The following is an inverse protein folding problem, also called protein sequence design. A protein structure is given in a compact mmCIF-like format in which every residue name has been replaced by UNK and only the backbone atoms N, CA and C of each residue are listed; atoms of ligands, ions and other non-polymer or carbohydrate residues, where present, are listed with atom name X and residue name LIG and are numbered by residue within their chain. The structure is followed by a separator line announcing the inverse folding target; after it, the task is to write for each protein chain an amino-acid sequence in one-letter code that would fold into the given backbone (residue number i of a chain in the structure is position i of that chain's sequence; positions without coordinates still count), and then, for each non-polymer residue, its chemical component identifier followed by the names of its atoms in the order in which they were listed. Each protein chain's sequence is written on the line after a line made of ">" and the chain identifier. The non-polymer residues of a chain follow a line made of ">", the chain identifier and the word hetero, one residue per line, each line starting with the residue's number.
data_IF_600033590538
#
_entry.id   IF_600033590538
#
_cell.length_a   1.000
_cell.length_b   1.000
_cell.length_c   1.000
_cell.angle_alpha   90.00
_cell.angle_beta   90.00
_cell.angle_gamma   90.00
#
_symmetry.space_group_name_H-M   'P 1'
#
loop_
_entity.id
_entity.type
_entity.pdbx_description
1 polymer ?
#
# COMPACT_ATOMS: atom_id res chain seq x y z
N UNK A 1 11.59 -62.20 14.32
CA UNK A 1 10.22 -62.00 15.00
C UNK A 1 9.39 -60.42 15.66
N UNK A 2 8.31 -60.59 14.86
CA UNK A 2 7.04 -61.31 14.55
C UNK A 2 6.78 -61.32 15.83
N UNK A 3 4.93 -61.40 15.66
CA UNK A 3 3.48 -60.95 14.98
C UNK A 3 2.99 -59.71 15.75
N UNK A 4 2.62 -58.80 14.82
CA UNK A 4 1.75 -58.66 14.14
C UNK A 4 0.18 -58.83 14.19
N UNK A 5 -0.78 -57.71 15.01
CA UNK A 5 -2.40 -57.86 14.70
C UNK A 5 -3.00 -56.44 14.14
N UNK A 6 -3.48 -56.47 13.24
CA UNK A 6 -4.62 -55.69 12.66
C UNK A 6 -5.64 -55.22 13.01
N UNK A 7 -5.91 -54.13 13.47
CA UNK A 7 -7.81 -54.03 13.29
C UNK A 7 -7.93 -52.94 12.14
N UNK A 8 -9.12 -53.40 11.19
CA UNK A 8 -10.01 -52.68 10.19
C UNK A 8 -11.48 -52.68 10.75
N UNK A 9 -11.80 -51.71 10.42
CA UNK A 9 -13.66 -51.58 10.59
C UNK A 9 -13.86 -50.82 9.53
N UNK A 10 -15.27 -51.30 9.07
CA UNK A 10 -15.40 -50.55 7.82
C UNK A 10 -16.99 -50.43 8.18
N UNK A 11 -17.65 -49.58 7.45
CA UNK A 11 -19.08 -49.17 7.44
C UNK A 11 -19.49 -48.96 5.56
N UNK A 12 -20.42 -49.18 5.35
CA UNK A 12 -20.72 -48.97 4.19
C UNK A 12 -21.77 -47.98 3.60
N UNK A 13 -22.02 -47.59 2.31
CA UNK A 13 -22.37 -46.50 1.75
C UNK A 13 -24.45 -48.00 2.32
N UNK A 14 -25.11 -46.70 2.28
CA UNK A 14 -26.69 -46.76 2.21
C UNK A 14 -26.95 -45.19 1.44
N UNK A 15 -28.10 -45.71 0.68
CA UNK A 15 -28.70 -44.18 -0.30
C UNK A 15 -30.61 -44.55 -0.57
N UNK A 16 -31.16 -43.63 -1.22
CA UNK A 16 -32.36 -43.44 -1.55
C UNK A 16 -33.13 -43.02 -0.69
N UNK A 17 -34.31 -42.34 -1.02
CA UNK A 17 -35.17 -42.15 -1.89
C UNK A 17 -35.07 -41.05 -2.39
N UNK A 18 -36.06 -40.63 -3.83
CA UNK A 18 -36.42 -39.51 -3.99
C UNK A 18 -37.88 -39.32 -4.53
N UNK A 19 -37.98 -37.96 -4.43
CA UNK A 19 -39.38 -37.25 -5.26
C UNK A 19 -40.76 -37.50 -4.83
N UNK A 20 -41.90 -36.21 -5.25
CA UNK A 20 -41.81 -35.74 -6.20
C UNK A 20 -42.81 -34.02 -5.07
N UNK A 21 -42.86 -32.97 -6.17
CA UNK A 21 -44.28 -32.57 -6.45
C UNK A 21 -44.04 -30.79 -7.08
N UNK A 22 -44.66 -30.28 -8.00
CA UNK A 22 -44.77 -28.98 -8.76
C UNK A 22 -45.22 -27.86 -7.51
N UNK A 23 -45.43 -26.54 -7.64
CA UNK A 23 -45.90 -26.11 -9.13
C UNK A 23 -44.68 -24.78 -8.89
N UNK A 24 -44.71 -23.55 -10.00
CA UNK A 24 -46.36 -22.90 -10.65
C UNK A 24 -45.34 -21.83 -11.74
N UNK A 25 -46.24 -21.54 -12.56
CA UNK A 25 -45.93 -19.93 -13.65
C UNK A 25 -46.63 -18.88 -12.29
N UNK A 26 -45.99 -17.52 -12.98
CA UNK A 26 -46.51 -16.10 -12.95
C UNK A 26 -45.08 -15.20 -13.38
N UNK A 27 -44.69 -14.30 -13.43
CA UNK A 27 -45.71 -13.22 -15.18
C UNK A 27 -44.68 -12.35 -15.37
N UNK A 28 -45.03 -11.72 -16.62
CA UNK A 28 -44.40 -10.86 -17.14
C UNK A 28 -44.35 -9.44 -16.77
N UNK A 29 -43.32 -8.12 -15.94
CA UNK A 29 -43.57 -7.11 -15.99
C UNK A 29 -42.63 -6.44 -16.95
N UNK A 30 -42.51 -5.68 -18.27
CA UNK A 30 -41.99 -4.95 -18.65
C UNK A 30 -41.72 -3.71 -17.74
N UNK A 31 -40.70 -2.97 -17.28
CA UNK A 31 -40.91 -1.87 -17.66
C UNK A 31 -39.63 -1.17 -18.21
N UNK A 32 -39.99 -0.06 -19.42
CA UNK A 32 -39.52 0.28 -20.26
C UNK A 32 -38.70 1.92 -19.32
N UNK A 33 -37.36 1.78 -19.47
CA UNK A 33 -36.62 3.42 -19.35
C UNK A 33 -35.71 4.06 -20.18
N UNK A 34 -36.12 4.85 -20.59
CA UNK A 34 -35.87 5.84 -21.71
C UNK A 34 -34.71 6.63 -21.53
N UNK A 35 -34.00 6.05 -23.05
CA UNK A 35 -32.47 6.62 -23.17
C UNK A 35 -32.54 8.35 -23.57
N UNK A 36 -32.25 8.90 -22.68
CA UNK A 36 -32.17 10.24 -22.91
C UNK A 36 -31.06 11.05 -23.35
N UNK A 37 -30.91 10.74 -24.77
CA UNK A 37 -29.36 10.69 -25.24
C UNK A 37 -29.26 12.42 -25.99
N UNK A 38 -28.81 13.25 -24.95
CA UNK A 38 -28.18 14.38 -25.09
C UNK A 38 -26.72 14.47 -26.23
N UNK A 39 -27.09 15.10 -27.10
CA UNK A 39 -25.87 15.40 -28.15
C UNK A 39 -25.53 16.79 -27.84
N UNK A 40 -24.52 17.22 -27.52
CA UNK A 40 -23.69 18.74 -28.26
C UNK A 40 -23.06 18.05 -29.11
N UNK A 41 -22.95 18.19 -30.18
CA UNK A 41 -21.92 17.89 -31.71
C UNK A 41 -21.22 19.63 -31.15
N UNK A 42 -20.12 19.53 -31.16
CA UNK A 42 -19.23 20.73 -32.29
C UNK A 42 -17.98 20.22 -32.88
N UNK A 43 -18.05 20.75 -33.76
CA UNK A 43 -17.57 20.19 -34.89
C UNK A 43 -15.75 20.98 -35.81
N UNK A 44 -15.13 20.27 -36.71
CA UNK A 44 -14.44 21.03 -37.51
C UNK A 44 -13.41 22.40 -36.78
N UNK A 45 -12.18 22.09 -37.48
CA UNK A 45 -11.78 21.22 -38.69
C UNK A 45 -10.64 20.56 -38.40
N UNK A 46 -10.76 19.54 -39.77
CA UNK A 46 -9.43 18.57 -39.99
C UNK A 46 -8.04 19.57 -41.21
N UNK A 47 -6.98 19.52 -40.82
CA UNK A 47 -6.14 19.95 -41.43
C UNK A 47 -5.72 19.18 -42.69
N UNK A 48 -5.52 19.48 -44.13
CA UNK A 48 -5.36 18.64 -44.62
C UNK A 48 -4.35 18.62 -44.94
N UNK A 49 -3.77 17.50 -44.78
CA UNK A 49 -2.23 17.08 -45.85
C UNK A 49 -2.01 17.87 -47.43
N UNK A 50 -0.62 18.90 -47.73
CA UNK A 50 -0.42 19.05 -48.97
C UNK A 50 0.55 17.47 -49.27
N UNK A 51 0.42 17.82 -50.74
CA UNK A 51 1.54 16.55 -51.40
C UNK A 51 2.74 17.47 -52.24
N UNK A 52 3.64 17.29 -51.65
CA UNK A 52 4.81 17.94 -52.75
C UNK A 52 5.20 16.56 -53.73
N UNK A 53 5.44 16.57 -54.88
CA UNK A 53 6.37 15.64 -55.68
C UNK A 53 7.27 16.02 -55.72
N UNK A 54 8.07 14.87 -55.91
CA UNK A 54 9.67 15.50 -56.76
C UNK A 54 10.34 14.08 -56.60
N UNK A 55 10.33 13.49 -58.38
CA UNK A 55 10.86 12.46 -58.57
C UNK A 55 12.08 11.77 -58.24
N UNK A 56 12.42 10.67 -58.45
CA UNK A 56 13.06 9.50 -59.22
C UNK A 56 14.61 9.61 -58.40
N UNK A 57 15.71 8.59 -57.82
CA UNK A 57 17.13 8.35 -57.78
C UNK A 57 17.01 7.18 -57.13
N UNK A 58 17.59 6.20 -57.54
CA UNK A 58 18.52 4.56 -57.13
C UNK A 58 18.23 4.39 -55.97
N UNK A 59 17.71 3.18 -55.87
CA UNK A 59 18.43 2.17 -55.01
C UNK A 59 19.17 1.98 -53.94
N UNK A 60 19.03 1.01 -53.02
CA UNK A 60 19.73 0.13 -52.05
C UNK A 60 21.29 0.43 -51.43
N UNK A 61 20.55 0.78 -50.10
CA UNK A 61 21.33 -0.33 -48.77
C UNK A 61 20.64 -0.55 -48.00
N UNK A 62 20.78 -1.98 -47.34
CA UNK A 62 20.09 -2.14 -45.99
C UNK A 62 21.21 -1.68 -45.02
N UNK A 63 20.49 -1.11 -44.11
CA UNK A 63 21.31 -0.70 -42.84
C UNK A 63 20.59 -0.87 -41.56
N UNK A 64 21.25 -1.23 -40.48
CA UNK A 64 20.74 -1.90 -39.26
C UNK A 64 20.05 -1.13 -38.15
N UNK A 65 19.42 -1.82 -37.90
CA UNK A 65 18.22 -0.47 -36.80
C UNK A 65 18.60 -0.51 -35.27
N UNK A 66 20.01 -0.17 -34.95
CA UNK A 66 21.03 -0.49 -33.68
C UNK A 66 20.44 1.41 -33.18
N UNK A 67 20.39 2.41 -34.27
CA UNK A 67 20.02 3.62 -33.73
C UNK A 67 18.86 3.93 -33.06
N UNK A 68 17.99 3.40 -32.74
CA UNK A 68 16.81 3.75 -32.24
C UNK A 68 17.24 2.83 -30.71
N UNK A 69 17.94 2.32 -30.51
CA UNK A 69 18.02 1.60 -29.37
C UNK A 69 19.03 2.51 -28.07
N UNK A 70 20.28 3.53 -28.75
CA UNK A 70 21.09 4.05 -28.10
C UNK A 70 19.81 5.24 -28.17
N UNK A 71 19.15 5.84 -28.91
CA UNK A 71 18.39 6.92 -28.77
C UNK A 71 17.21 7.11 -27.40
N UNK A 72 16.86 5.67 -27.12
CA UNK A 72 16.42 5.52 -25.91
C UNK A 72 16.80 5.59 -24.86
N UNK A 73 17.84 4.85 -24.67
CA UNK A 73 18.84 4.50 -23.49
C UNK A 73 19.50 6.26 -23.09
N UNK A 74 19.81 6.70 -23.74
CA UNK A 74 20.02 8.09 -23.86
C UNK A 74 18.91 8.84 -23.36
N UNK A 75 17.57 8.73 -23.80
CA UNK A 75 16.40 9.50 -22.71
C UNK A 75 16.10 9.04 -21.37
N UNK A 76 16.35 7.47 -21.42
CA UNK A 76 16.18 7.13 -19.71
C UNK A 76 17.49 7.89 -18.96
N UNK A 77 18.80 7.46 -19.89
CA UNK A 77 19.72 7.96 -18.81
C UNK A 77 19.63 9.46 -18.38
N UNK A 78 19.38 10.35 -19.19
CA UNK A 78 18.95 11.49 -18.88
C UNK A 78 17.46 11.90 -18.39
N UNK A 79 16.66 11.05 -18.12
CA UNK A 79 15.69 11.10 -17.04
C UNK A 79 15.83 10.52 -16.05
N UNK A 80 16.76 9.46 -15.75
CA UNK A 80 17.03 9.04 -14.53
C UNK A 80 17.73 10.12 -13.54
N UNK A 81 18.80 10.55 -14.08
CA UNK A 81 19.88 11.86 -13.92
C UNK A 81 19.16 12.71 -12.93
N UNK A 82 18.35 13.11 -13.76
CA UNK A 82 17.12 14.52 -13.34
C UNK A 82 16.43 14.14 -12.63
N UNK A 83 15.89 12.97 -12.45
CA UNK A 83 15.06 12.56 -11.26
C UNK A 83 15.65 12.13 -9.58
N UNK A 84 17.17 11.74 -10.12
CA UNK A 84 18.31 11.79 -8.38
C UNK A 84 18.43 12.99 -8.24
N UNK A 85 18.91 14.04 -9.19
CA UNK A 85 19.04 15.49 -8.96
C UNK A 85 17.31 16.39 -7.82
N UNK A 86 16.52 16.11 -8.38
CA UNK A 86 15.13 16.17 -7.73
C UNK A 86 14.98 15.88 -5.90
N UNK A 87 15.51 14.17 -6.39
CA UNK A 87 15.26 13.54 -5.07
C UNK A 87 16.26 14.26 -3.89
N UNK A 88 17.47 14.49 -4.53
CA UNK A 88 18.69 15.53 -3.72
C UNK A 88 18.00 16.97 -3.18
N UNK A 89 17.60 17.37 -3.65
CA UNK A 89 17.12 18.69 -3.66
C UNK A 89 16.25 19.10 -2.50
N UNK A 90 15.30 17.34 -2.80
CA UNK A 90 14.04 17.05 -1.46
C UNK A 90 14.46 16.62 -0.39
N UNK A 91 16.13 16.80 -0.26
CA UNK A 91 16.68 15.81 1.15
C UNK A 91 16.36 14.40 1.14
N UNK A 92 16.05 13.58 -0.16
CA UNK A 92 15.40 12.31 -0.33
C UNK A 92 16.61 11.46 -0.37
N UNK A 93 17.29 11.06 1.04
CA UNK A 93 18.29 10.29 1.27
C UNK A 93 18.32 8.94 0.71
N UNK A 94 16.72 8.19 0.36
CA UNK A 94 16.73 6.70 0.41
C UNK A 94 16.78 6.45 -1.84
N UNK A 95 17.88 5.99 -1.94
CA UNK A 95 17.60 5.82 -3.78
C UNK A 95 16.84 4.84 -4.22
N UNK A 96 16.06 4.32 -4.71
CA UNK A 96 15.23 3.85 -5.42
C UNK A 96 15.88 2.43 -6.02
N UNK A 97 17.03 2.79 -6.31
CA UNK A 97 17.48 1.74 -7.91
C UNK A 97 19.44 1.94 -6.96
N UNK A 98 19.97 0.85 -7.76
CA UNK A 98 21.56 1.00 -7.96
C UNK A 98 21.95 2.10 -8.56
N UNK A 99 22.55 3.14 -8.25
CA UNK A 99 22.83 4.42 -9.45
C UNK A 99 23.56 4.20 -10.47
N UNK A 100 24.05 2.91 -10.67
CA UNK A 100 24.95 2.45 -11.57
C UNK A 100 24.09 1.61 -12.72
N UNK A 101 23.45 1.55 -12.22
CA UNK A 101 22.20 0.11 -12.87
C UNK A 101 22.92 -1.37 -12.69
N UNK A 102 22.01 -2.60 -13.13
CA UNK A 102 23.31 -3.59 -12.57
C UNK A 102 24.58 -3.86 -13.32
N UNK A 103 25.28 -4.22 -12.80
CA UNK A 103 26.88 -4.14 -12.66
C UNK A 103 27.12 -5.58 -14.13
N UNK A 104 27.20 -5.01 -15.65
CA UNK A 104 27.64 -5.55 -16.40
C UNK A 104 29.01 -4.90 -16.97
N UNK A 105 29.90 -5.50 -16.73
CA UNK A 105 31.48 -5.55 -17.51
C UNK A 105 31.84 -7.07 -18.49
N UNK A 106 31.84 -6.76 -19.90
CA UNK A 106 32.15 -7.45 -20.55
C UNK A 106 33.86 -7.51 -20.23
N UNK A 107 34.49 -8.51 -20.64
CA UNK A 107 35.87 -8.48 -20.51
C UNK A 107 35.63 -9.42 -21.73
N UNK A 108 35.76 -9.70 -22.74
CA UNK A 108 35.84 -10.67 -23.74
C UNK A 108 34.53 -10.94 -24.07
N UNK A 109 34.79 -12.78 -24.47
CA UNK A 109 33.20 -13.88 -24.22
C UNK A 109 32.69 -13.75 -22.78
N UNK A 110 32.98 -13.00 -21.49
CA UNK A 110 32.76 -13.56 -20.02
C UNK A 110 31.96 -11.88 -19.39
N UNK A 111 30.91 -12.23 -18.93
CA UNK A 111 30.33 -11.62 -18.13
C UNK A 111 30.58 -11.50 -16.63
N UNK A 112 31.91 -9.95 -16.31
CA UNK A 112 32.28 -9.77 -15.21
C UNK A 112 31.52 -9.45 -14.30
N UNK A 113 30.92 -10.06 -12.73
CA UNK A 113 30.37 -9.03 -12.11
C UNK A 113 30.89 -8.42 -10.74
N UNK A 114 31.77 -6.95 -11.13
CA UNK A 114 32.27 -6.57 -10.11
C UNK A 114 31.38 -5.24 -9.19
N UNK A 115 31.57 -6.44 -8.03
CA UNK A 115 31.04 -5.56 -6.78
C UNK A 115 31.51 -3.98 -6.46
N UNK A 116 31.23 -3.13 -7.16
CA UNK A 116 30.91 -2.07 -7.21
C UNK A 116 29.91 -1.25 -5.26
N UNK A 117 31.07 -0.76 -4.73
CA UNK A 117 30.49 -0.52 -3.23
C UNK A 117 29.17 0.62 -3.41
N UNK A 118 29.51 1.63 -4.12
CA UNK A 118 28.58 1.90 -4.82
C UNK A 118 27.14 1.99 -5.20
N UNK A 119 27.13 0.63 -5.46
CA UNK A 119 25.83 -0.32 -6.11
C UNK A 119 25.28 -1.22 -5.33
N UNK A 120 25.63 -1.07 -3.87
CA UNK A 120 24.45 -1.90 -2.89
C UNK A 120 23.54 -1.17 -2.20
N UNK A 121 22.58 -1.71 -1.73
CA UNK A 121 21.78 -0.98 -0.94
C UNK A 121 22.54 -0.16 0.65
N UNK A 122 22.53 1.20 1.25
CA UNK A 122 23.05 1.18 2.16
C UNK A 122 22.55 1.46 3.60
N UNK A 123 21.16 0.60 3.46
CA UNK A 123 20.57 0.32 4.50
C UNK A 123 19.13 -0.52 4.16
N UNK A 124 18.34 -0.98 5.12
CA UNK A 124 17.19 -1.68 4.99
C UNK A 124 16.16 -1.59 4.05
N UNK A 125 15.79 -0.01 4.30
CA UNK A 125 14.65 0.96 3.55
C UNK A 125 15.20 0.43 2.44
N UNK A 126 15.88 1.09 1.46
CA UNK A 126 16.84 0.92 0.53
C UNK A 126 17.35 -0.32 -0.18
N UNK A 127 17.45 -1.41 0.69
CA UNK A 127 16.95 -3.00 0.31
C UNK A 127 15.49 -2.84 -0.37
N UNK A 128 14.80 -2.92 0.59
CA UNK A 128 13.56 -3.15 0.50
C UNK A 128 13.08 -2.89 -0.95
N UNK A 129 12.92 -1.19 -0.83
CA UNK A 129 12.63 -0.65 -2.07
C UNK A 129 13.35 -0.58 -3.67
N UNK A 130 14.61 -1.40 -3.69
CA UNK A 130 14.87 -2.34 -4.51
C UNK A 130 14.48 -3.23 -5.42
N UNK A 131 14.16 -4.21 -4.10
CA UNK A 131 13.34 -5.49 -4.48
C UNK A 131 12.09 -5.10 -4.38
N UNK A 132 11.42 -4.41 -4.24
CA UNK A 132 10.20 -3.89 -4.72
C UNK A 132 9.98 -3.50 -6.15
N UNK A 133 10.85 -2.98 -6.44
CA UNK A 133 10.68 -1.94 -7.90
C UNK A 133 10.46 -2.94 -8.57
N UNK A 134 11.74 -3.93 -8.68
CA UNK A 134 11.57 -5.34 -9.39
C UNK A 134 10.86 -6.44 -8.99
N UNK A 135 10.07 -6.56 -8.12
CA UNK A 135 8.86 -7.66 -7.92
C UNK A 135 7.79 -6.60 -8.34
N UNK A 136 7.66 -5.21 -8.73
CA UNK A 136 6.14 -4.91 -8.74
C UNK A 136 6.32 -4.43 -10.16
N UNK A 137 7.33 -4.85 -11.38
CA UNK A 137 7.60 -4.75 -12.33
C UNK A 137 7.57 -6.24 -13.08
N UNK A 138 7.80 -7.42 -12.27
CA UNK A 138 7.24 -8.20 -12.48
C UNK A 138 5.88 -8.81 -12.29
N UNK A 139 5.47 -8.32 -11.50
CA UNK A 139 3.34 -8.33 -10.93
C UNK A 139 2.79 -7.49 -12.12
N UNK A 140 3.61 -6.36 -12.85
CA UNK A 140 2.86 -5.51 -13.19
C UNK A 140 2.84 -5.99 -14.75
N UNK A 141 3.52 -6.71 -15.42
CA UNK A 141 3.67 -7.66 -16.48
C UNK A 141 2.49 -9.07 -16.74
N UNK A 142 2.66 -9.66 -15.32
CA UNK A 142 1.83 -10.44 -14.73
C UNK A 142 0.36 -10.53 -15.13
N UNK A 143 -0.01 -9.07 -14.31
CA UNK A 143 -1.25 -8.11 -13.94
C UNK A 143 -1.88 -7.20 -14.63
N UNK A 144 -1.54 -6.12 -15.85
CA UNK A 144 -1.37 -5.20 -16.91
C UNK A 144 -2.73 -4.51 -16.65
N UNK A 145 -2.18 -3.12 -15.93
CA UNK A 145 -3.34 -2.21 -15.43
C UNK A 145 -4.69 -1.97 -15.99
N UNK A 146 -4.73 -2.29 -17.30
CA UNK A 146 -5.72 -2.30 -17.80
C UNK A 146 -6.98 -3.35 -17.17
N UNK A 147 -6.41 -4.39 -17.11
CA UNK A 147 -7.24 -5.59 -15.95
C UNK A 147 -7.45 -5.15 -14.79
N UNK A 148 -6.71 -4.38 -14.08
CA UNK A 148 -6.67 -4.17 -12.59
C UNK A 148 -7.80 -2.54 -12.48
N UNK A 149 -7.82 -1.96 -13.63
CA UNK A 149 -9.03 -0.89 -13.54
C UNK A 149 -10.17 -1.68 -13.60
N UNK A 150 -10.69 -2.59 -14.33
CA UNK A 150 -11.62 -3.33 -14.18
C UNK A 150 -12.00 -3.89 -13.39
N UNK A 151 -10.95 -4.19 -12.25
CA UNK A 151 -11.36 -5.10 -11.26
C UNK A 151 -11.46 -4.01 -10.01
N UNK A 152 -10.77 -2.92 -10.10
CA UNK A 152 -11.51 -1.59 -9.33
C UNK A 152 -12.48 -1.25 -9.73
N UNK A 153 -13.40 -1.28 -10.82
CA UNK A 153 -15.00 -0.63 -11.44
C UNK A 153 -15.72 -1.66 -10.63
N UNK A 154 -15.54 -3.07 -10.95
CA UNK A 154 -16.39 -3.78 -9.82
C UNK A 154 -16.16 -4.10 -8.85
N UNK A 155 -15.42 -3.82 -7.96
CA UNK A 155 -15.33 -3.88 -6.39
C UNK A 155 -16.23 -2.92 -5.36
N UNK A 156 -16.08 -3.75 -4.40
CA UNK A 156 -17.63 -3.32 -3.66
C UNK A 156 -16.53 -2.01 -3.10
N UNK A 157 -17.84 -0.99 -2.51
CA UNK A 157 -17.26 0.66 -2.12
C UNK A 157 -16.30 0.61 -1.15
N UNK A 158 -15.51 1.45 -1.22
CA UNK A 158 -14.55 1.75 -0.14
C UNK A 158 -15.33 2.39 1.07
N UNK A 159 -14.49 1.92 2.21
CA UNK A 159 -14.80 2.20 3.60
C UNK A 159 -14.50 3.41 3.72
N UNK A 160 -15.32 4.51 4.71
CA UNK A 160 -14.42 5.77 5.19
C UNK A 160 -13.30 5.48 6.22
N UNK A 161 -12.12 5.51 6.11
CA UNK A 161 -12.00 5.60 6.99
C UNK A 161 -11.00 6.63 7.79
N UNK A 162 -11.43 7.82 7.08
CA UNK A 162 -10.98 9.03 8.02
C UNK A 162 -12.34 9.14 8.86
N UNK A 163 -13.55 8.82 8.29
CA UNK A 163 -14.75 8.92 9.26
C UNK A 163 -14.68 8.23 10.46
N UNK A 164 -14.07 6.46 10.18
CA UNK A 164 -14.05 5.64 11.67
C UNK A 164 -12.86 6.39 12.45
N UNK A 165 -12.03 6.53 12.12
CA UNK A 165 -11.07 7.52 12.71
C UNK A 165 -11.39 8.47 13.39
N UNK A 166 -12.25 9.46 12.97
CA UNK A 166 -12.57 10.60 13.73
C UNK A 166 -13.91 9.91 14.93
N UNK A 167 -14.99 9.04 14.57
CA UNK A 167 -16.20 8.48 15.23
C UNK A 167 -15.36 8.01 16.46
N UNK A 168 -14.03 6.92 15.99
CA UNK A 168 -13.90 6.01 17.33
C UNK A 168 -13.09 7.23 18.21
N UNK A 169 -12.47 8.08 17.66
CA UNK A 169 -11.75 9.42 18.65
C UNK A 169 -12.69 10.05 19.12
N UNK A 170 -13.82 10.77 18.73
CA UNK A 170 -14.70 11.10 19.40
C UNK A 170 -15.77 10.46 19.91
N UNK A 171 -16.02 9.33 20.01
CA UNK A 171 -16.80 8.35 21.03
C UNK A 171 -15.67 8.05 22.40
N UNK A 172 -14.41 7.50 22.53
CA UNK A 172 -13.55 7.18 23.32
C UNK A 172 -12.70 8.27 24.09
N UNK A 173 -13.15 9.97 23.55
CA UNK A 173 -12.09 11.14 24.57
C UNK A 173 -10.73 10.26 23.83
N UNK A 174 -10.11 9.61 23.32
CA UNK A 174 -8.88 8.95 22.95
C UNK A 174 -8.53 8.87 21.53
N UNK A 175 -6.91 8.77 21.07
CA UNK A 175 -6.52 8.55 20.03
C UNK A 175 -7.32 6.87 19.17
N UNK A 176 -8.15 6.91 18.12
CA UNK A 176 -8.21 5.97 17.28
C UNK A 176 -7.58 4.91 16.55
N UNK A 177 -7.49 3.47 16.92
CA UNK A 177 -6.61 2.31 17.06
C UNK A 177 -6.69 1.84 15.49
N UNK A 178 -5.86 2.38 14.88
CA UNK A 178 -5.29 1.02 13.72
C UNK A 178 -4.14 0.30 14.71
N UNK A 179 -5.03 -1.33 14.11
CA UNK A 179 -4.65 -2.04 14.87
C UNK A 179 -3.91 -2.86 13.58
N UNK A 180 -2.13 -3.26 13.77
CA UNK A 180 -1.86 -4.23 12.88
C UNK A 180 -1.82 -5.72 12.58
N UNK A 181 -1.97 -6.37 11.37
CA UNK A 181 -1.99 -7.83 11.21
C UNK A 181 -0.78 -7.74 10.70
N UNK A 182 0.37 -8.40 11.40
CA UNK A 182 1.74 -8.65 11.13
C UNK A 182 2.40 -9.76 11.31
N UNK A 183 2.56 -10.38 10.60
CA UNK A 183 3.48 -12.08 10.96
C UNK A 183 4.88 -11.50 11.24
N UNK A 184 5.83 -11.20 10.87
CA UNK A 184 7.11 -11.00 10.61
C UNK A 184 7.42 -9.17 10.94
N UNK A 185 8.78 -8.88 11.41
CA UNK A 185 9.56 -7.77 10.74
C UNK A 185 11.13 -8.06 10.63
N UNK A 186 11.68 -7.32 9.88
CA UNK A 186 13.08 -7.37 9.66
C UNK A 186 13.88 -7.24 11.29
N UNK A 187 13.49 -6.39 11.78
CA UNK A 187 13.92 -6.41 13.60
C UNK A 187 14.13 -7.20 14.59
N UNK A 188 12.64 -7.91 14.44
CA UNK A 188 12.54 -8.86 15.16
C UNK A 188 12.22 -10.26 14.61
N UNK A 189 12.46 -10.56 13.49
CA UNK A 189 11.85 -11.88 12.86
C UNK A 189 10.28 -12.35 13.12
N UNK A 190 9.59 -13.23 13.27
CA UNK A 190 8.60 -13.94 13.54
C UNK A 190 8.05 -13.51 14.40
N UNK A 191 6.67 -13.18 14.59
CA UNK A 191 6.15 -12.18 15.98
C UNK A 191 5.02 -12.59 16.57
N UNK A 192 4.59 -13.80 15.68
CA UNK A 192 3.47 -15.03 15.65
C UNK A 192 3.75 -16.01 14.57
N UNK A 193 3.78 -17.12 15.14
CA UNK A 193 4.20 -18.11 14.38
C UNK A 193 2.86 -18.70 13.80
N UNK A 194 1.83 -19.60 15.05
CA UNK A 194 0.39 -19.39 14.16
C UNK A 194 -0.64 -17.95 14.01
N UNK A 195 -0.49 -17.89 12.52
CA UNK A 195 -1.14 -16.50 12.09
C UNK A 195 -2.02 -16.73 10.85
N UNK A 196 -3.08 -16.82 11.36
CA UNK A 196 -4.04 -16.38 10.90
C UNK A 196 -5.02 -15.08 10.49
N UNK A 197 -4.81 -14.20 9.96
CA UNK A 197 -5.07 -12.94 9.21
C UNK A 197 -6.43 -12.40 9.34
N UNK A 198 -7.52 -13.76 9.20
CA UNK A 198 -8.46 -13.04 9.68
C UNK A 198 -9.36 -13.15 11.28
N UNK A 199 -8.84 -14.15 11.44
CA UNK A 199 -8.86 -14.08 12.88
C UNK A 199 -7.99 -13.07 13.79
N UNK A 200 -6.79 -12.75 13.73
CA UNK A 200 -6.56 -11.61 14.20
C UNK A 200 -7.41 -10.80 13.86
N UNK A 201 -8.19 -10.25 12.73
CA UNK A 201 -8.61 -9.13 12.35
C UNK A 201 -9.56 -8.71 13.03
N UNK A 202 -10.44 -10.49 12.74
CA UNK A 202 -11.98 -10.36 14.06
C UNK A 202 -11.88 -9.97 15.15
N UNK A 203 -10.41 -10.38 16.06
CA UNK A 203 -10.18 -9.93 17.61
C UNK A 203 -9.72 -8.49 17.83
N UNK A 204 -9.30 -7.59 16.78
CA UNK A 204 -8.98 -6.35 16.69
C UNK A 204 -10.57 -5.48 16.57
N UNK A 205 -11.50 -6.02 15.40
CA UNK A 205 -12.42 -5.44 15.15
C UNK A 205 -13.36 -5.30 16.70
N UNK A 206 -13.88 -6.83 17.08
CA UNK A 206 -13.95 -6.87 18.66
C UNK A 206 -13.60 -6.18 19.77
N UNK A 207 -12.24 -6.07 19.66
CA UNK A 207 -11.60 -4.72 20.82
C UNK A 207 -11.37 -3.57 20.79
N UNK A 208 -12.46 -3.00 19.51
CA UNK A 208 -12.72 -1.62 19.07
C UNK A 208 -11.66 -1.31 18.27
N UNK A 209 -10.85 -1.58 17.35
CA UNK A 209 -9.95 -0.67 16.43
C UNK A 209 -10.66 -0.71 15.72
N UNK A 210 -10.67 0.86 15.27
CA UNK A 210 -11.25 1.94 14.30
C UNK A 210 -10.87 1.67 13.03
N UNK A 211 -9.98 0.82 12.85
CA UNK A 211 -8.77 0.75 11.10
C UNK A 211 -8.21 -0.49 11.50
N UNK A 212 -7.60 -1.43 10.32
CA UNK A 212 -6.79 -2.50 10.13
C UNK A 212 -5.44 -1.63 9.71
N UNK A 213 -4.55 -1.78 9.65
CA UNK A 213 -3.41 -2.13 9.04
C UNK A 213 -3.08 -3.64 8.41
N UNK A 214 -2.85 -3.84 7.44
CA UNK A 214 -2.71 -5.26 6.97
C UNK A 214 -1.18 -5.01 6.23
N UNK A 215 0.08 -5.57 6.63
CA UNK A 215 1.27 -5.85 5.81
C UNK A 215 1.10 -6.65 4.78
N UNK A 216 1.29 -6.12 3.37
CA UNK A 216 1.50 -7.08 2.08
C UNK A 216 2.56 -7.39 1.55
N UNK A 217 3.70 -7.51 1.82
CA UNK A 217 5.19 -7.51 1.85
C UNK A 217 5.43 -8.44 2.25
N UNK A 218 5.70 -9.95 1.23
CA UNK A 218 6.04 -11.28 1.57
C UNK A 218 7.26 -11.33 2.01
N UNK A 219 8.47 -10.61 1.14
CA UNK A 219 9.60 -10.77 1.73
C UNK A 219 10.38 -10.61 2.76
N UNK A 220 9.80 -9.45 3.82
CA UNK A 220 10.39 -8.86 5.07
C UNK A 220 9.68 -9.00 5.89
N UNK A 221 8.27 -9.04 5.64
CA UNK A 221 6.84 -8.94 6.82
C UNK A 221 6.22 -9.97 6.98
N UNK A 222 6.58 -10.97 5.49
CA UNK A 222 5.69 -12.26 5.50
C UNK A 222 4.17 -11.74 5.30
N UNK A 223 4.04 -10.88 5.05
CA UNK A 223 2.54 -10.54 4.92
C UNK A 223 1.86 -10.89 2.96
N UNK A 224 0.73 -10.35 2.81
CA UNK A 224 0.24 -10.89 1.61
C UNK A 224 -0.78 -10.34 0.87
N UNK A 225 -1.16 -9.92 -0.25
CA UNK A 225 -2.17 -8.54 -0.46
C UNK A 225 -3.51 -9.86 -0.55
N UNK A 226 -3.34 -11.43 -0.65
CA UNK A 226 -4.33 -12.39 -0.51
C UNK A 226 -4.54 -11.92 1.12
N UNK A 227 -3.57 -11.80 2.61
CA UNK A 227 -4.26 -11.79 3.87
C UNK A 227 -5.45 -10.62 3.39
N UNK A 228 -5.28 -9.62 3.01
CA UNK A 228 -5.62 -8.59 3.48
C UNK A 228 -7.44 -8.60 2.37
N UNK A 229 -7.34 -9.29 1.25
CA UNK A 229 -8.56 -9.73 0.40
C UNK A 229 -9.53 -10.89 1.06
N UNK A 230 -8.33 -11.74 1.97
CA UNK A 230 -9.36 -12.52 2.70
C UNK A 230 -9.76 -12.14 4.25
N UNK A 231 -9.20 -11.01 4.34
CA UNK A 231 -10.20 -10.23 5.94
C UNK A 231 -11.28 -9.48 5.20
N UNK A 232 -10.81 -8.82 3.71
CA UNK A 232 -12.19 -7.86 3.75
C UNK A 232 -12.93 -9.16 3.32
N UNK A 233 -12.89 -10.44 2.50
CA UNK A 233 -14.20 -11.37 2.44
C UNK A 233 -14.69 -11.88 3.47
N UNK A 234 -14.00 -12.00 4.52
CA UNK A 234 -14.18 -12.84 6.02
C UNK A 234 -15.37 -11.69 6.53
N UNK A 235 -15.81 -10.58 6.03
CA UNK A 235 -16.81 -10.24 6.28
C UNK A 235 -16.76 -8.60 7.74
N UNK A 236 -15.50 -8.96 8.17
CA UNK A 236 -14.88 -7.82 8.91
C UNK A 236 -15.21 -6.17 8.57
N UNK A 237 -15.64 -5.06 9.33
CA UNK A 237 -16.47 -4.38 8.78
C UNK A 237 -15.12 -2.85 9.13
N UNK A 238 -14.26 -3.37 9.90
CA UNK A 238 -13.24 -1.76 9.71
C UNK A 238 -12.42 -1.93 8.12
N UNK A 239 -11.91 -0.25 8.30
CA UNK A 239 -11.49 -0.10 6.93
C UNK A 239 -9.97 -0.72 7.28
N UNK A 240 -9.67 -0.90 5.85
CA UNK A 240 -8.40 -1.87 5.68
C UNK A 240 -7.71 -0.67 5.27
N UNK A 241 -6.20 -0.73 5.84
CA UNK A 241 -4.94 0.08 5.17
C UNK A 241 -3.77 -1.40 4.55
N UNK A 242 -3.77 -1.09 3.27
CA UNK A 242 -2.61 -1.51 2.87
C UNK A 242 -1.00 -1.06 2.99
N UNK A 243 -0.49 -1.66 4.01
CA UNK A 243 0.72 -1.13 4.41
C UNK A 243 1.48 -1.41 3.65
N UNK A 244 2.51 -1.00 2.58
CA UNK A 244 3.46 -1.35 1.71
C UNK A 244 4.08 -0.15 1.42
N UNK A 245 5.39 -0.50 0.39
CA UNK A 245 6.42 -0.11 0.25
C UNK A 245 5.68 0.64 -1.29
N UNK A 246 5.16 1.70 -1.52
CA UNK A 246 4.44 1.87 -2.76
C UNK A 246 5.37 2.45 -3.34
N UNK A 247 5.77 2.16 -4.83
CA UNK A 247 6.81 2.56 -5.39
C UNK A 247 6.07 2.88 -6.99
N UNK A 248 4.93 2.47 -7.45
CA UNK A 248 4.27 2.24 -8.61
C UNK A 248 3.20 2.83 -8.02
N UNK A 249 2.23 3.46 -9.29
CA UNK A 249 1.07 3.72 -9.16
C UNK A 249 0.16 2.21 -9.24
N UNK A 250 0.70 1.67 -10.00
CA UNK A 250 0.05 0.10 -10.28
C UNK A 250 -0.18 -0.61 -9.08
N UNK A 251 0.30 -0.49 -7.99
CA UNK A 251 0.54 -1.12 -6.50
C UNK A 251 -1.31 -0.24 -5.87
N UNK A 252 -1.17 1.12 -6.50
CA UNK A 252 -2.89 1.80 -5.97
C UNK A 252 -3.75 0.87 -6.66
N UNK A 253 -4.15 0.46 -7.44
CA UNK A 253 -4.83 -0.61 -8.36
C UNK A 253 -5.11 -2.00 -7.57
N UNK A 254 -4.04 -2.24 -7.49
CA UNK A 254 -3.96 -3.52 -6.97
C UNK A 254 -4.22 -3.33 -5.99
N UNK A 255 -4.21 -2.99 -4.62
CA UNK A 255 -4.48 -2.75 -3.73
C UNK A 255 -6.05 -2.64 -3.50
N UNK A 256 -6.25 -1.34 -4.17
CA UNK A 256 -7.48 -1.32 -4.44
C UNK A 256 -8.51 -2.00 -4.58
N UNK A 257 -8.09 -3.07 -5.54
CA UNK A 257 -8.65 -4.53 -6.43
C UNK A 257 -8.79 -5.80 -5.56
N UNK A 258 -8.03 -5.50 -4.48
CA UNK A 258 -7.89 -6.62 -2.85
C UNK A 258 -8.43 -6.05 -2.27
N UNK A 259 -9.21 -5.10 -2.26
CA UNK A 259 -10.21 -4.42 -1.07
C UNK A 259 -9.51 -3.58 0.14
N UNK A 260 -8.70 -2.87 -0.24
CA UNK A 260 -7.87 -1.83 0.48
C UNK A 260 -8.96 -0.87 0.66
N UNK A 261 -8.99 -0.07 1.69
CA UNK A 261 -9.60 1.41 1.61
C UNK A 261 -8.90 2.82 2.10
N UNK A 262 -7.50 2.30 2.39
CA UNK A 262 -6.23 2.88 2.44
C UNK A 262 -4.96 2.85 2.22
N UNK A 263 -4.15 3.50 1.88
CA UNK A 263 -2.49 2.93 1.68
C UNK A 263 -1.83 3.97 1.86
N UNK A 264 -0.90 3.77 2.51
CA UNK A 264 0.44 4.04 2.75
C UNK A 264 1.23 4.75 1.54
N UNK A 265 1.67 6.12 1.82
CA UNK A 265 2.68 6.63 0.90
C UNK A 265 4.07 6.99 1.80
N UNK A 266 5.19 7.03 1.73
CA UNK A 266 6.31 7.09 2.42
C UNK A 266 7.17 7.96 1.63
N UNK A 267 6.90 9.28 2.69
CA UNK A 267 8.00 10.70 2.06
C UNK A 267 9.57 10.41 2.34
N UNK A 268 10.17 9.48 3.32
CA UNK A 268 11.28 8.79 2.84
C UNK A 268 12.11 8.34 1.27
N UNK A 269 11.23 8.31 0.69
CA UNK A 269 11.21 7.21 -0.72
C UNK A 269 10.61 8.06 -1.85
N UNK A 270 9.88 8.70 -1.67
CA UNK A 270 8.55 9.68 -2.71
C UNK A 270 8.71 10.39 -3.16
N UNK A 271 9.17 11.17 -3.94
CA UNK A 271 9.16 12.73 -4.28
C UNK A 271 7.99 13.74 -4.08
N UNK A 272 7.59 14.73 -4.09
CA UNK A 272 6.41 15.45 -4.04
C UNK A 272 5.56 15.17 -5.25
N UNK A 273 6.27 14.76 -6.37
CA UNK A 273 5.65 15.19 -7.66
C UNK A 273 4.86 13.81 -7.59
N UNK A 274 5.57 12.40 -6.98
CA UNK A 274 5.00 11.57 -7.05
C UNK A 274 3.99 10.94 -5.91
N UNK A 275 4.01 11.57 -4.67
CA UNK A 275 2.61 11.89 -3.22
C UNK A 275 1.53 12.61 -4.18
N UNK A 276 1.75 13.72 -4.81
CA UNK A 276 0.96 14.75 -5.29
C UNK A 276 0.38 13.79 -6.61
N UNK A 277 1.14 13.14 -7.19
CA UNK A 277 0.14 12.46 -8.36
C UNK A 277 -0.91 11.10 -7.77
N UNK A 278 -0.01 10.34 -7.12
CA UNK A 278 -0.39 8.66 -6.48
C UNK A 278 -1.61 9.78 -5.88
N UNK A 279 -1.64 10.44 -4.51
CA UNK A 279 -3.02 10.96 -3.94
C UNK A 279 -3.94 11.54 -4.89
N UNK A 280 -3.68 12.21 -5.52
CA UNK A 280 -4.71 11.97 -7.05
C UNK A 280 -5.39 11.07 -7.72
N UNK A 281 -4.49 10.16 -7.89
CA UNK A 281 -5.08 8.45 -7.71
C UNK A 281 -5.94 7.72 -7.07
N UNK A 282 -5.59 7.75 -5.60
CA UNK A 282 -5.80 7.45 -4.69
C UNK A 282 -7.77 8.00 -4.60
N UNK A 283 -7.58 8.89 -4.48
CA UNK A 283 -9.14 9.88 -4.86
C UNK A 283 -9.96 9.73 -5.16
N UNK A 284 -9.10 9.36 -6.95
CA UNK A 284 -10.15 9.07 -8.21
C UNK A 284 -10.72 7.47 -8.11
N UNK A 285 -10.04 6.36 -7.06
CA UNK A 285 -10.20 5.37 -6.77
C UNK A 285 -10.94 5.05 -5.90
N UNK A 286 -10.88 5.53 -4.75
CA UNK A 286 -11.75 6.02 -4.00
C UNK A 286 -10.93 5.26 -2.41
N UNK A 287 -9.46 5.40 -2.68
CA UNK A 287 -8.00 5.24 -1.32
C UNK A 287 -8.23 6.62 -0.31
N UNK A 288 -8.45 6.81 0.52
CA UNK A 288 -7.62 7.32 1.75
C UNK A 288 -5.65 7.23 1.48
N UNK A 289 -5.36 8.56 1.31
CA UNK A 289 -4.10 8.39 2.12
C UNK A 289 -3.69 8.41 2.94
N UNK A 290 -2.28 7.68 3.92
CA UNK A 290 -1.82 7.86 4.86
C UNK A 290 -0.36 8.02 4.20
N UNK A 291 0.25 9.28 4.62
CA UNK A 291 1.71 9.99 4.23
C UNK A 291 2.30 9.67 5.28
N UNK A 292 3.23 9.04 5.51
CA UNK A 292 4.50 8.43 6.97
C UNK A 292 5.49 8.95 6.57
N UNK A 293 5.72 10.01 7.66
CA UNK A 293 7.61 11.24 7.68
C UNK A 293 7.91 10.80 8.99
N UNK A 294 9.00 10.77 8.81
CA UNK A 294 10.33 10.75 9.78
C UNK A 294 10.65 12.04 10.63
N UNK A 295 10.80 13.12 9.90
CA UNK A 295 11.66 14.15 10.28
C UNK A 295 11.25 15.03 9.81
N UNK A 296 11.63 16.88 10.34
CA UNK A 296 11.61 17.89 9.49
C UNK A 296 10.82 18.18 7.85
N UNK A 297 11.88 17.89 7.82
CA UNK A 297 12.28 17.95 5.90
C UNK A 297 11.13 16.99 5.12
N UNK A 298 11.14 16.06 5.85
CA UNK A 298 9.59 15.29 5.49
C UNK A 298 8.25 15.79 5.47
N UNK A 299 8.17 16.25 6.86
CA UNK A 299 6.78 17.06 7.62
C UNK A 299 6.55 17.95 6.90
N UNK A 300 7.73 18.98 6.75
CA UNK A 300 7.69 20.32 5.81
C UNK A 300 7.36 20.26 4.38
N UNK A 301 8.06 19.17 3.67
CA UNK A 301 7.84 18.59 2.23
C UNK A 301 6.15 18.05 1.99
N UNK A 302 5.44 17.42 3.04
CA UNK A 302 4.24 16.84 2.87
C UNK A 302 3.38 18.11 3.00
N UNK A 303 3.74 18.94 4.67
CA UNK A 303 2.99 19.82 4.68
C UNK A 303 2.36 20.90 3.70
N UNK A 304 3.04 21.41 2.68
CA UNK A 304 3.15 22.12 1.36
C UNK A 304 2.53 21.28 0.35
N UNK A 305 1.96 19.88 0.33
CA UNK A 305 1.18 18.72 -0.75
C UNK A 305 -0.52 19.20 -0.41
N UNK A 306 -1.06 19.57 -1.06
CA UNK A 306 -2.57 19.96 -1.57
C UNK A 306 -3.44 18.64 -1.17
N UNK A 307 -4.53 18.67 -0.06
CA UNK A 307 -5.10 17.60 -0.48
C UNK A 307 -4.59 16.51 0.58
N UNK A 308 -3.68 16.45 1.51
CA UNK A 308 -3.06 15.41 2.54
C UNK A 308 -4.14 15.57 3.38
N UNK A 309 -4.88 14.73 4.16
CA UNK A 309 -5.72 14.77 4.82
C UNK A 309 -5.31 13.91 6.33
N UNK A 310 -4.23 13.18 6.30
CA UNK A 310 -4.02 11.72 7.11
C UNK A 310 -2.03 11.44 7.30
N UNK A 311 -0.98 11.98 8.34
CA UNK A 311 -0.28 12.05 8.16
C UNK A 311 0.02 10.90 9.54
N UNK A 312 0.92 10.09 9.39
CA UNK A 312 1.90 9.13 10.09
C UNK A 312 3.13 9.82 10.57
N UNK A 313 3.44 9.85 11.77
CA UNK A 313 4.85 9.87 12.22
C UNK A 313 4.98 8.76 12.66
N UNK A 314 6.22 8.03 12.24
CA UNK A 314 6.98 6.86 12.71
C UNK A 314 7.97 7.16 13.58
N UNK A 315 7.64 7.03 14.43
CA UNK A 315 9.02 7.20 15.46
C UNK A 315 10.05 5.99 15.65
N UNK A 316 10.04 5.64 14.56
CA UNK A 316 11.49 4.39 14.87
C UNK A 316 12.12 5.10 13.48
N UNK A 317 13.20 5.23 13.87
CA UNK A 317 14.57 5.47 12.59
C UNK A 317 14.52 4.01 11.50
N UNK A 318 14.52 4.34 10.90
CA UNK A 318 14.75 3.49 9.30
C UNK A 318 16.18 2.72 9.03
N UNK A 319 17.10 3.50 9.91
CA UNK A 319 18.41 3.40 9.67
C UNK A 319 19.02 2.42 11.18
N UNK A 320 18.68 2.83 12.00
CA UNK A 320 19.14 2.36 13.50
C UNK A 320 18.12 1.74 14.26
N UNK A 321 17.06 1.36 13.48
CA UNK A 321 15.84 0.73 14.52
C UNK A 321 15.08 1.29 15.72
N UNK A 322 16.17 1.86 15.92
CA UNK A 322 15.96 2.88 17.45
C UNK A 322 14.65 3.17 16.99
N UNK A 323 13.76 3.36 18.62
CA UNK A 323 12.25 4.43 18.68
C UNK A 323 12.19 5.64 19.82
N UNK A 324 11.93 6.45 19.19
CA UNK A 324 11.55 7.35 20.06
C UNK A 324 10.37 8.32 19.97
N UNK A 325 9.32 8.00 20.62
CA UNK A 325 8.31 8.93 20.60
C UNK A 325 7.98 10.23 20.82
N UNK A 326 9.19 10.84 21.39
CA UNK A 326 9.42 12.28 21.50
C UNK A 326 9.68 12.80 20.21
N UNK A 327 10.09 11.87 19.19
CA UNK A 327 9.67 12.52 17.80
C UNK A 327 8.63 12.94 17.55
N UNK A 328 7.61 12.37 17.53
CA UNK A 328 5.82 12.69 17.89
C UNK A 328 5.58 14.35 18.03
N UNK A 329 6.19 14.40 19.53
CA UNK A 329 5.92 15.34 19.77
C UNK A 329 6.79 16.98 18.86
N UNK A 330 7.81 16.56 18.89
CA UNK A 330 9.25 18.00 18.56
C UNK A 330 8.64 18.09 16.83
N UNK A 331 7.95 17.16 16.17
CA UNK A 331 6.96 17.46 14.35
C UNK A 331 5.70 18.06 14.70
N UNK A 332 5.32 18.23 16.12
CA UNK A 332 3.90 18.66 16.11
C UNK A 332 4.02 20.18 17.05
N UNK A 333 5.19 20.19 17.55
CA UNK A 333 5.54 21.76 18.26
C UNK A 333 5.86 22.70 16.77
N UNK A 334 5.03 24.28 17.57
CA UNK A 334 5.72 25.41 16.45
C UNK A 334 4.42 25.28 15.30
N UNK A 335 5.00 26.34 14.09
CA UNK A 335 4.24 26.08 12.84
C UNK A 335 3.66 24.82 12.35
N UNK A 336 4.79 23.67 12.34
CA UNK A 336 4.09 22.55 11.86
C UNK A 336 3.19 21.96 12.35
N UNK A 337 2.92 21.82 14.06
CA UNK A 337 1.45 22.01 14.48
C UNK A 337 0.45 22.98 14.59
N UNK A 338 0.27 24.40 13.51
CA UNK A 338 -0.51 24.99 13.50
C UNK A 338 -0.82 24.96 11.97
N UNK A 339 0.24 24.46 10.78
CA UNK A 339 -0.24 24.15 9.83
C UNK A 339 -1.41 22.91 9.47
N UNK A 340 -0.95 21.93 10.79
CA UNK A 340 -1.43 20.79 10.72
C UNK A 340 -2.71 20.87 11.40
N UNK A 341 -3.50 21.73 12.41
CA UNK A 341 -4.54 22.05 12.81
C UNK A 341 -5.25 22.87 12.08
N UNK A 342 -4.53 24.20 11.33
CA UNK A 342 -5.44 24.75 10.31
C UNK A 342 -5.85 24.49 9.13
N UNK A 343 -4.93 23.10 8.58
CA UNK A 343 -5.53 22.15 7.13
C UNK A 343 -6.21 20.91 7.56
N UNK A 344 -6.57 20.77 9.37
CA UNK A 344 -7.63 19.73 9.96
C UNK A 344 -7.03 18.30 9.63
N UNK A 345 -5.69 18.54 9.24
CA UNK A 345 -5.21 17.12 9.00
C UNK A 345 -5.17 16.15 10.25
N UNK A 346 -5.00 15.05 10.18
CA UNK A 346 -5.53 13.43 11.38
C UNK A 346 -4.06 13.20 11.39
N UNK A 347 -3.31 13.62 12.87
CA UNK A 347 -1.34 12.69 12.43
C UNK A 347 -2.02 11.75 13.99
N UNK A 348 -1.33 10.72 12.66
CA UNK A 348 -1.44 8.75 13.66
C UNK A 348 0.03 8.94 14.51
N UNK A 349 -0.08 8.42 15.10
CA UNK A 349 1.39 8.11 15.98
C UNK A 349 1.59 6.71 15.64
N UNK A 350 3.09 6.09 15.08
CA UNK A 350 3.21 5.23 14.73
C UNK A 350 4.56 4.63 15.03
N UNK A 351 4.97 3.65 15.72
CA UNK A 351 5.95 2.62 16.11
C UNK A 351 5.96 3.44 17.90
N UNK A 352 6.86 2.41 18.81
CA UNK A 352 6.67 2.77 20.34
C UNK A 352 6.24 2.94 21.26
N UNK A 353 4.84 2.52 20.82
CA UNK A 353 3.65 2.53 21.59
C UNK A 353 2.88 1.04 21.92
N UNK A 354 3.53 1.11 23.81
CA UNK A 354 3.00 0.08 24.24
C UNK A 354 2.56 0.00 25.68
N UNK A 355 2.05 0.87 25.88
CA UNK A 355 1.40 1.23 27.49
C UNK A 355 0.29 2.47 27.19
N UNK A 356 -0.41 2.62 28.06
CA UNK A 356 -1.29 3.56 28.46
C UNK A 356 -0.85 4.93 28.58
N UNK A 357 0.66 5.31 29.16
CA UNK A 357 1.67 6.59 29.24
C UNK A 357 1.98 7.07 27.85
N UNK A 358 2.18 6.13 27.45
CA UNK A 358 3.04 5.88 25.53
C UNK A 358 1.43 6.89 24.74
N UNK A 359 0.99 6.31 25.08
CA UNK A 359 -0.67 6.59 24.29
C UNK A 359 -1.27 8.26 24.60
N UNK A 360 -1.17 8.42 26.15
CA UNK A 360 -1.41 9.51 26.51
C UNK A 360 0.14 10.85 26.56
N UNK A 361 0.83 10.28 26.18
CA UNK A 361 1.99 11.41 25.77
C UNK A 361 1.67 11.90 24.16
N UNK A 362 1.18 11.05 23.13
CA UNK A 362 1.13 11.00 21.88
C UNK A 362 -0.37 12.17 21.49
N UNK A 363 -1.00 11.77 22.88
CA UNK A 363 -2.63 12.28 22.69
C UNK A 363 -2.45 13.71 23.13
N UNK A 364 -1.53 14.31 24.17
CA UNK A 364 -1.13 15.82 24.79
C UNK A 364 -0.43 16.15 23.74
N UNK A 365 0.80 15.77 22.75
CA UNK A 365 1.16 16.08 21.33
C UNK A 365 -0.03 16.59 20.14
N UNK A 366 -0.98 16.05 20.53
CA UNK A 366 -2.27 16.26 19.78
C UNK A 366 -2.29 15.40 18.99
N UNK A 367 -1.87 13.66 18.65
CA UNK A 367 -2.26 13.01 18.09
C UNK A 367 -3.59 12.75 18.06
N UNK A 368 -4.68 12.17 17.00
CA UNK A 368 -5.90 12.11 17.02
C UNK A 368 -6.03 10.50 16.31
N UNK A 369 -4.90 9.27 16.23
CA UNK A 369 -4.83 8.07 15.65
C UNK A 369 -3.50 7.66 15.60
N UNK A 370 -3.43 6.25 16.49
CA UNK A 370 -2.27 5.39 16.81
C UNK A 370 -2.28 4.14 15.77
N UNK A 371 -1.28 4.08 15.08
CA UNK A 371 -0.87 2.59 14.69
C UNK A 371 0.13 1.63 15.41
N UNK A 372 -0.66 0.49 15.63
CA UNK A 372 0.09 -0.28 16.78
C UNK A 372 0.24 -1.83 16.10
N UNK A 373 0.93 -2.78 16.58
CA UNK A 373 1.13 -3.87 16.33
C UNK A 373 1.99 -4.87 16.70
N UNK A 374 3.32 -4.27 17.28
CA UNK A 374 4.04 -4.87 17.90
C UNK A 374 3.94 -5.31 19.41
N UNK A 375 2.88 -4.70 19.88
CA UNK A 375 2.43 -4.70 21.66
C UNK A 375 1.62 -6.02 21.33
N UNK A 376 0.49 -5.78 20.33
CA UNK A 376 -0.57 -6.91 20.29
C UNK A 376 -0.24 -7.78 19.56
N UNK A 377 0.48 -8.30 18.67
CA UNK A 377 0.55 -9.09 17.58
C UNK A 377 1.48 -10.39 19.12
N UNK A 378 1.73 -10.24 19.74
CA UNK A 378 2.37 -11.20 20.98
C UNK A 378 1.64 -11.79 21.92
N UNK A 379 0.58 -10.91 22.03
CA UNK A 379 -0.37 -11.79 23.17
C UNK A 379 -1.46 -12.89 21.97
N UNK A 380 -1.57 -13.60 22.91
CA UNK A 380 -2.59 -14.54 22.49
C UNK A 380 -4.08 -14.23 22.16
N UNK A 381 -4.53 -13.35 23.02
CA UNK A 381 -5.66 -12.70 22.86
C UNK A 381 -5.99 -11.14 22.87
N UNK A 382 -5.72 -10.79 21.20
CA UNK A 382 -5.61 -9.52 21.02
C UNK A 382 -6.30 -8.61 21.75
N UNK A 383 -8.07 -8.76 21.99
CA UNK A 383 -8.72 -8.27 22.73
C UNK A 383 -8.36 -6.98 24.12
N UNK A 384 -7.89 -8.47 24.92
CA UNK A 384 -6.82 -7.76 26.14
C UNK A 384 -5.51 -7.33 25.80
N UNK A 385 -4.85 -7.25 24.39
CA UNK A 385 -3.76 -6.26 24.04
C UNK A 385 -4.33 -4.96 23.93
N UNK A 386 -5.45 -4.44 23.15
CA UNK A 386 -5.97 -2.84 23.39
C UNK A 386 -6.67 -3.06 24.56
N UNK A 387 -6.84 -3.51 25.49
CA UNK A 387 -7.26 -3.20 26.54
C UNK A 387 -6.18 -3.15 27.42
N UNK A 388 -4.96 -3.49 27.67
CA UNK A 388 -4.02 -3.16 28.17
C UNK A 388 -2.87 -1.88 27.64
N UNK A 389 -3.47 -1.62 26.91
CA UNK A 389 -2.62 -0.59 25.95
C UNK A 389 -3.09 1.01 26.19
N UNK A 390 -4.91 0.68 26.21
CA UNK A 390 -5.84 2.26 26.25
C UNK A 390 -5.62 1.93 28.01
N UNK A 391 -5.72 0.87 28.40
CA UNK A 391 -5.41 0.72 30.36
C UNK A 391 -6.99 0.52 30.90
N UNK A 392 -8.01 0.66 29.68
CA UNK A 392 -9.85 0.47 29.90
C UNK A 392 -10.22 -0.04 28.93
N UNK A 393 -11.51 -1.11 28.20
CA UNK A 393 -12.15 -1.59 27.01
C UNK A 393 -12.20 -0.05 26.60
N UNK A 394 -12.68 -0.41 24.58
CA UNK A 394 -12.84 0.95 24.20
C UNK A 394 -13.39 -0.26 22.55
N UNK A 395 -13.97 -0.87 23.27
CA UNK A 395 -15.04 -1.58 22.54
C UNK A 395 -16.34 -1.27 22.22
N UNK A 396 -16.99 -1.29 23.67
CA UNK A 396 -18.42 -0.07 23.91
C UNK A 396 -18.44 0.83 23.47
#
# INVERSE_FOLDING_TARGET
>A
MQELICATSSVSFNSLPSSPVNHTFYDNTRFTFRFLRNKHIASFPCMRAQQSEATDGSAINIASDDSKVDALDIKESKVKNSQIDIAATQGIKIRRRPPTGPPLHHVGPFEFRLQNEGNTPRNILEEIVWNKDTEVAQMREKKPLGSLKKATDIAAPPRDFIGALKASSEKTGMPALIAEVKKASPSRGVLREDFDPVEIAKAYEKGGAACLSVLTDAKYFQGSFENLEAIRNAGVKCPLLCKEFIVDAWQLYYARAKGADAVLLIAAILQDLDIKYMTKICKMIGLTVLVEVHDENEMDRVLEIDGIQLIGINNRNLETFEVDISNTKKLLEGERGEKIRQKGIIVVGESGLFTPADVAYVQEAGVKAILVGESLVKLEDPTKGIALLFGKDISE
#
